data_IF_538112373308
#
_entry.id   IF_538112373308
#
_cell.length_a   1.000
_cell.length_b   1.000
_cell.length_c   1.000
_cell.angle_alpha   90.00
_cell.angle_beta   90.00
_cell.angle_gamma   90.00
#
_symmetry.space_group_name_H-M   'P 1'
#
loop_
_entity.id
_entity.type
_entity.pdbx_description
1 polymer ?
#
# COMPACT_ATOMS: atom_id res chain seq x y z
N UNK A 1 19.84 35.69 11.54
CA UNK A 1 20.13 34.79 10.50
C UNK A 1 18.71 33.93 10.23
N UNK A 2 18.89 33.77 9.00
CA UNK A 2 17.45 33.58 8.50
C UNK A 2 17.15 32.19 8.83
N UNK A 3 18.27 30.93 9.91
CA UNK A 3 17.77 30.01 9.93
C UNK A 3 17.53 28.92 8.73
N UNK A 4 18.58 29.08 7.60
CA UNK A 4 18.33 28.44 6.64
C UNK A 4 19.09 26.77 6.54
N UNK A 5 18.17 26.07 6.87
CA UNK A 5 18.69 24.67 6.90
C UNK A 5 18.62 23.88 5.41
N UNK A 6 20.20 23.14 4.46
CA UNK A 6 19.88 22.50 3.62
C UNK A 6 19.75 20.69 4.29
N UNK A 7 18.61 20.21 3.64
CA UNK A 7 18.35 19.39 4.42
C UNK A 7 16.82 18.31 4.84
N UNK A 8 16.98 17.58 5.39
CA UNK A 8 15.70 16.95 6.34
C UNK A 8 15.77 16.06 6.85
N UNK A 9 14.80 15.60 8.25
CA UNK A 9 14.87 14.89 9.18
C UNK A 9 13.53 13.71 8.71
N UNK A 10 13.93 12.26 9.12
CA UNK A 10 13.10 11.38 8.43
C UNK A 10 13.08 10.58 9.79
N UNK A 11 11.70 10.82 10.11
CA UNK A 11 11.61 10.04 11.59
C UNK A 11 10.42 8.60 11.68
N UNK A 12 11.03 7.89 12.45
CA UNK A 12 9.93 7.18 12.24
C UNK A 12 8.85 6.71 13.26
N UNK A 13 7.69 6.43 12.12
CA UNK A 13 6.41 6.40 13.69
C UNK A 13 6.71 5.06 13.75
N UNK A 14 6.64 5.08 15.13
CA UNK A 14 5.89 3.81 15.89
C UNK A 14 5.20 3.91 16.79
N UNK A 15 4.75 2.25 16.92
CA UNK A 15 3.94 2.07 18.17
C UNK A 15 2.10 1.88 17.25
N UNK A 16 2.31 1.36 16.40
CA UNK A 16 0.78 1.45 15.55
C UNK A 16 0.58 0.08 15.63
N UNK A 17 -0.62 -0.49 16.29
CA UNK A 17 -1.11 -1.95 16.04
C UNK A 17 -1.62 -2.61 15.17
N UNK A 18 -1.16 -3.96 14.88
CA UNK A 18 -1.59 -4.03 13.88
C UNK A 18 -3.02 -3.94 13.46
N UNK A 19 -2.89 -3.38 11.79
CA UNK A 19 -3.79 -2.30 11.26
C UNK A 19 -4.54 -3.55 10.57
N UNK A 20 -6.19 -3.09 10.88
CA UNK A 20 -7.84 -4.27 10.56
C UNK A 20 -8.71 -3.36 9.43
N UNK A 21 -9.37 -4.07 8.91
CA UNK A 21 -9.98 -3.86 8.15
C UNK A 21 -11.45 -2.87 8.84
N UNK A 22 -11.03 -1.48 8.77
CA UNK A 22 -12.19 -0.74 8.93
C UNK A 22 -11.86 0.32 10.69
N UNK A 23 -10.34 -0.15 10.43
CA UNK A 23 -9.92 0.87 11.07
C UNK A 23 -9.26 2.09 10.91
N UNK A 24 -9.87 3.36 11.83
CA UNK A 24 -9.37 4.92 11.29
C UNK A 24 -7.88 4.69 11.42
N UNK A 25 -7.00 4.59 10.28
CA UNK A 25 -5.97 4.82 10.07
C UNK A 25 -5.00 6.24 10.21
N UNK A 26 -6.16 7.27 10.09
CA UNK A 26 -5.24 8.58 10.30
C UNK A 26 -5.27 8.89 12.04
N UNK A 27 -6.62 8.50 12.75
CA UNK A 27 -6.42 8.23 14.05
C UNK A 27 -5.20 7.34 14.56
N UNK A 28 -4.85 6.24 14.07
CA UNK A 28 -3.66 5.77 14.96
C UNK A 28 -2.20 6.68 14.54
N UNK A 29 -2.12 7.25 13.08
CA UNK A 29 -0.70 7.52 12.99
C UNK A 29 -0.86 8.77 14.09
N UNK A 30 -1.77 9.74 13.91
CA UNK A 30 -1.80 10.84 14.63
C UNK A 30 -1.53 10.31 16.11
N UNK A 31 -2.24 9.17 17.16
CA UNK A 31 -1.79 8.73 18.11
C UNK A 31 -0.67 8.13 18.28
N UNK A 32 0.20 7.69 17.55
CA UNK A 32 1.42 7.32 17.34
C UNK A 32 2.11 8.61 17.02
N UNK A 33 2.11 9.29 16.45
CA UNK A 33 2.96 10.66 15.99
C UNK A 33 2.79 11.92 16.89
N UNK A 34 2.29 12.24 17.77
CA UNK A 34 1.94 13.35 17.82
C UNK A 34 2.40 14.59 17.68
N UNK A 35 4.10 14.27 17.19
CA UNK A 35 5.17 15.27 16.83
C UNK A 35 4.71 15.91 15.67
N UNK A 36 3.84 15.54 14.85
CA UNK A 36 3.40 15.64 13.49
C UNK A 36 2.47 16.97 13.50
N UNK A 37 3.27 18.23 12.71
CA UNK A 37 3.29 19.10 12.37
C UNK A 37 2.78 19.45 10.66
N UNK A 38 2.00 20.91 10.63
CA UNK A 38 1.74 20.81 9.01
C UNK A 38 3.09 21.79 8.13
N UNK A 39 3.02 20.77 7.28
CA UNK A 39 4.42 20.80 6.45
C UNK A 39 5.03 19.46 6.42
N UNK A 40 4.77 18.44 7.42
CA UNK A 40 4.78 17.21 7.66
C UNK A 40 4.75 16.68 6.07
N UNK A 41 5.74 15.50 5.72
CA UNK A 41 5.30 14.80 5.08
C UNK A 41 5.36 13.38 5.14
N UNK A 42 3.53 12.50 5.51
CA UNK A 42 3.89 11.40 5.89
C UNK A 42 3.75 10.69 4.64
N UNK A 43 4.64 8.92 5.10
CA UNK A 43 5.12 8.44 3.91
C UNK A 43 4.49 6.88 4.59
N UNK A 44 3.30 6.59 3.77
CA UNK A 44 2.58 5.54 4.43
C UNK A 44 2.95 3.92 3.05
N UNK A 45 2.84 3.18 3.76
CA UNK A 45 2.75 1.98 2.78
C UNK A 45 1.49 2.09 2.29
N UNK A 46 1.39 1.44 1.03
CA UNK A 46 0.25 0.26 0.27
C UNK A 46 -0.64 -0.67 1.40
N UNK A 47 0.35 -1.77 2.14
CA UNK A 47 -0.06 -2.34 2.68
C UNK A 47 -0.62 -2.22 3.96
N UNK A 48 -0.75 -1.31 4.91
CA UNK A 48 -1.95 -0.66 5.94
C UNK A 48 -2.92 -0.24 5.51
N UNK A 49 -2.88 0.49 4.28
CA UNK A 49 -4.21 0.99 3.73
C UNK A 49 -5.03 0.33 3.01
N UNK A 50 -4.23 -0.39 2.32
CA UNK A 50 -4.98 -1.70 1.79
C UNK A 50 -5.66 -2.88 3.21
N UNK A 51 -4.85 -3.00 4.14
CA UNK A 51 -5.74 -3.43 5.22
C UNK A 51 -6.73 -2.65 5.79
N UNK A 52 -6.73 -1.24 6.31
CA UNK A 52 -7.59 -0.14 6.91
C UNK A 52 -8.64 -0.82 5.59
N UNK A 53 -8.94 -0.13 4.77
CA UNK A 53 -9.82 -0.46 3.65
C UNK A 53 -10.48 -1.75 3.32
N UNK A 54 -9.53 -3.09 3.73
CA UNK A 54 -10.66 -4.72 4.01
C UNK A 54 -10.08 -4.69 2.54
N UNK A 55 -8.82 -4.69 1.86
CA UNK A 55 -8.68 -4.83 0.71
C UNK A 55 -7.81 -6.10 0.57
N UNK A 56 -7.98 -7.09 2.05
CA UNK A 56 -7.25 -8.22 2.12
C UNK A 56 -8.30 -9.59 1.08
N UNK A 57 -7.61 -10.11 0.37
CA UNK A 57 -7.74 -11.19 -0.01
C UNK A 57 -8.00 -12.68 0.64
N UNK A 58 -8.56 -13.46 0.81
CA UNK A 58 -8.12 -14.81 1.19
C UNK A 58 -7.54 -15.70 -0.12
N UNK A 59 -6.40 -16.18 -0.02
CA UNK A 59 -5.48 -16.88 -1.01
C UNK A 59 -5.10 -18.25 -0.31
N UNK A 60 -5.28 -19.37 -1.66
CA UNK A 60 -4.30 -20.53 -1.29
C UNK A 60 -2.91 -20.66 -0.81
N UNK A 61 -1.96 -20.95 -0.18
CA UNK A 61 -0.89 -20.60 0.54
C UNK A 61 0.12 -21.03 -0.44
N UNK A 62 0.01 -22.17 -1.86
CA UNK A 62 0.51 -22.50 -2.43
C UNK A 62 0.07 -23.15 -3.96
N UNK A 63 0.78 -23.54 -4.69
CA UNK A 63 0.43 -24.00 -5.76
C UNK A 63 -0.50 -23.17 -6.72
N UNK A 64 -0.38 -24.11 -8.05
CA UNK A 64 -1.50 -22.99 -9.38
C UNK A 64 -2.83 -22.61 -8.49
N UNK A 65 -3.62 -23.13 -7.65
CA UNK A 65 -4.64 -23.00 -6.78
C UNK A 65 -4.11 -20.89 -6.48
N UNK A 66 -3.44 -20.60 -5.87
CA UNK A 66 -3.23 -19.41 -5.67
C UNK A 66 -2.44 -18.60 -6.34
N UNK A 67 -1.59 -19.16 -7.75
CA UNK A 67 -1.76 -18.24 -9.05
C UNK A 67 -2.87 -18.08 -9.80
N UNK A 68 -4.16 -19.08 -9.69
CA UNK A 68 -5.12 -18.41 -10.22
C UNK A 68 -6.04 -17.59 -9.46
N UNK A 69 -6.03 -17.50 -8.40
CA UNK A 69 -6.65 -16.76 -7.18
C UNK A 69 -5.89 -14.97 -7.75
N UNK A 70 -4.36 -15.64 -7.56
CA UNK A 70 -3.72 -14.53 -7.87
C UNK A 70 -4.01 -13.38 -9.09
N UNK A 71 -3.91 -14.22 -10.17
CA UNK A 71 -4.74 -13.94 -11.52
C UNK A 71 -5.81 -13.32 -11.21
N UNK A 72 -6.64 -13.63 -10.88
CA UNK A 72 -8.41 -13.42 -10.57
C UNK A 72 -8.64 -11.81 -10.14
N UNK A 73 -7.95 -12.14 -8.81
CA UNK A 73 -7.51 -10.34 -8.75
C UNK A 73 -6.87 -9.57 -8.99
N UNK A 74 -5.53 -9.78 -10.02
CA UNK A 74 -5.27 -8.64 -11.09
C UNK A 74 -6.67 -8.43 -11.68
N UNK A 75 -6.75 -9.07 -12.48
CA UNK A 75 -7.97 -8.56 -13.69
C UNK A 75 -8.67 -8.12 -12.71
N UNK A 76 -9.66 -8.30 -11.47
CA UNK A 76 -10.44 -7.46 -10.91
C UNK A 76 -10.23 -6.39 -10.93
N UNK A 77 -8.75 -5.81 -10.47
CA UNK A 77 -8.07 -4.64 -10.35
C UNK A 77 -7.96 -3.59 -11.78
N UNK A 78 -7.46 -4.21 -12.50
CA UNK A 78 -7.31 -3.89 -14.13
C UNK A 78 -8.23 -3.28 -14.74
N UNK A 79 -7.87 -1.79 -15.21
CA UNK A 79 -8.83 -1.68 -16.04
C UNK A 79 -8.68 -1.58 -17.40
N UNK A 80 -6.90 -1.18 -17.32
CA UNK A 80 -6.32 -1.70 -18.65
C UNK A 80 -4.62 -2.51 -18.74
N UNK A 81 -4.34 -3.23 -19.55
CA UNK A 81 -3.20 -3.44 -19.69
C UNK A 81 -2.04 -2.53 -20.40
N UNK A 82 -1.00 -2.37 -19.37
CA UNK A 82 -0.62 -0.84 -20.35
C UNK A 82 0.87 -1.18 -20.90
N UNK A 83 1.32 -2.68 -20.30
CA UNK A 83 2.54 -3.38 -21.07
C UNK A 83 2.71 -4.40 -19.97
N UNK A 84 4.00 -5.51 -20.70
CA UNK A 84 3.95 -6.52 -20.08
C UNK A 84 5.62 -6.98 -20.56
N UNK A 85 6.41 -7.42 -19.12
CA UNK A 85 7.45 -7.62 -19.44
C UNK A 85 7.64 -8.96 -18.38
N UNK A 86 7.83 -10.32 -19.23
CA UNK A 86 7.57 -11.62 -18.68
C UNK A 86 6.26 -11.98 -17.44
N UNK A 87 6.31 -12.42 -16.76
CA UNK A 87 5.39 -12.18 -15.92
C UNK A 87 4.67 -11.01 -14.92
N UNK A 88 5.63 -10.14 -15.34
CA UNK A 88 5.34 -9.06 -15.12
C UNK A 88 3.90 -7.84 -15.68
N UNK A 89 2.71 -7.56 -15.30
CA UNK A 89 2.13 -6.51 -15.78
C UNK A 89 2.09 -5.46 -15.75
N UNK A 90 2.40 -4.46 -16.45
CA UNK A 90 2.18 -2.84 -16.29
C UNK A 90 0.66 -2.67 -16.41
N UNK A 91 -0.28 -2.19 -15.56
CA UNK A 91 -1.52 -2.41 -15.66
C UNK A 91 -1.96 -0.96 -15.07
N UNK A 92 -2.92 -0.22 -15.91
CA UNK A 92 -3.35 0.61 -15.12
C UNK A 92 -5.14 0.79 -13.95
N UNK A 93 -5.00 0.46 -13.27
CA UNK A 93 -5.79 0.17 -12.10
C UNK A 93 -7.57 1.49 -12.44
N UNK A 94 -8.51 1.13 -11.69
CA UNK A 94 -9.78 1.44 -12.14
C UNK A 94 -9.35 2.45 -11.38
N UNK A 95 -8.53 2.87 -10.02
CA UNK A 95 -8.11 4.23 -9.82
C UNK A 95 -7.68 5.04 -10.21
N UNK A 96 -7.00 4.53 -11.71
CA UNK A 96 -6.50 5.45 -12.41
C UNK A 96 -4.83 5.29 -12.72
N UNK A 97 -4.26 4.97 -11.31
CA UNK A 97 -2.54 4.19 -11.09
C UNK A 97 -2.33 2.97 -12.23
N UNK A 98 -1.12 3.99 -12.82
CA UNK A 98 -0.42 2.62 -13.51
C UNK A 98 0.69 2.17 -12.79
N UNK A 99 1.24 0.90 -12.51
CA UNK A 99 1.56 0.36 -11.67
C UNK A 99 2.20 -1.12 -12.12
N UNK A 100 2.92 -2.12 -11.43
CA UNK A 100 2.81 -3.45 -11.66
C UNK A 100 2.49 -4.15 -10.75
N UNK A 101 1.96 -5.20 -11.90
CA UNK A 101 0.73 -6.11 -11.01
C UNK A 101 -0.53 -5.39 -9.91
N UNK A 102 -0.57 -4.29 -10.68
CA UNK A 102 -1.94 -3.36 -10.10
C UNK A 102 -1.85 -3.40 -8.43
N UNK A 103 -0.61 -3.19 -8.09
CA UNK A 103 0.22 -2.80 -6.68
C UNK A 103 -0.56 -3.96 -5.98
N UNK A 104 -0.60 -5.11 -5.94
CA UNK A 104 -0.60 -6.64 -5.65
C UNK A 104 0.00 -6.99 -4.78
N UNK A 105 0.31 -7.04 -3.30
CA UNK A 105 1.32 -7.49 -2.26
C UNK A 105 0.78 -8.88 -1.55
N UNK A 106 1.48 -10.11 -1.90
CA UNK A 106 1.46 -11.51 -1.69
C UNK A 106 2.81 -11.43 -0.42
N UNK A 107 3.26 -10.73 -0.16
CA UNK A 107 4.21 -10.62 1.04
C UNK A 107 3.63 -11.22 2.25
N UNK A 108 2.77 -10.74 2.95
CA UNK A 108 2.38 -10.65 3.81
C UNK A 108 1.06 -12.05 4.05
N UNK A 109 0.56 -13.09 3.54
CA UNK A 109 0.27 -13.89 3.46
C UNK A 109 0.15 -15.16 4.53
#
# INVERSE_FOLDING_TARGET
MDGHIDGYSVLAVRGIPEVRPGDDLAALIVGAAPWLRDGDILVVTSKIVSKAEGQLVDVPAEGPEREAAREAVLRAETARVVATRGPTRIVQTHHGFVMASAGIDASNV
#
